data_IF_965761129630
#
_entry.id   IF_965761129630
#
_cell.length_a   1.000
_cell.length_b   1.000
_cell.length_c   1.000
_cell.angle_alpha   90.00
_cell.angle_beta   90.00
_cell.angle_gamma   90.00
#
_symmetry.space_group_name_H-M   'P 1'
#
loop_
_entity.id
_entity.type
_entity.pdbx_description
1 polymer ?
#
# COMPACT_ATOMS: atom_id res chain seq x y z
N UNK A 1 2.60 1.92 28.01
CA UNK A 1 1.17 1.25 27.60
C UNK A 1 0.80 1.40 26.70
N UNK A 2 0.38 1.26 25.53
CA UNK A 2 -0.49 1.56 23.77
C UNK A 2 -1.55 2.23 24.53
N UNK A 3 -1.86 3.15 23.71
CA UNK A 3 -3.20 3.85 24.16
C UNK A 3 -4.65 3.41 23.12
N UNK A 4 -5.20 2.77 23.48
CA UNK A 4 -6.23 2.74 22.62
C UNK A 4 -6.65 4.06 21.42
N UNK A 5 -6.76 3.82 20.02
CA UNK A 5 -6.78 4.71 19.38
C UNK A 5 -8.14 4.46 18.36
N UNK A 6 -9.17 5.77 18.37
CA UNK A 6 -9.97 5.23 17.41
C UNK A 6 -9.91 5.75 15.94
N UNK A 7 -11.12 4.72 15.30
CA UNK A 7 -11.05 5.32 13.31
C UNK A 7 -11.93 6.43 13.59
N UNK A 8 -11.71 6.63 12.48
CA UNK A 8 -12.90 7.73 12.10
C UNK A 8 -12.52 7.18 10.42
N UNK A 9 -13.70 7.43 9.44
CA UNK A 9 -14.01 7.35 8.12
C UNK A 9 -14.49 8.34 7.26
N UNK A 10 -13.85 8.77 6.67
CA UNK A 10 -14.02 9.71 5.43
C UNK A 10 -13.98 9.24 4.37
N UNK A 11 -14.74 9.14 3.43
CA UNK A 11 -14.18 9.09 2.09
C UNK A 11 -13.51 10.01 1.18
N UNK A 12 -12.43 9.51 1.11
CA UNK A 12 -10.94 9.54 0.18
C UNK A 12 -10.92 9.32 -1.40
N UNK A 13 -10.23 10.30 -1.93
CA UNK A 13 -9.95 9.68 -3.17
C UNK A 13 -8.52 9.51 -3.33
N UNK A 14 -7.87 8.29 -3.54
CA UNK A 14 -6.79 7.62 -3.95
C UNK A 14 -6.41 7.02 -5.02
N UNK A 15 -5.69 7.81 -5.99
CA UNK A 15 -5.05 6.42 -7.22
C UNK A 15 -4.24 5.30 -6.92
N UNK A 16 -4.21 4.50 -7.66
CA UNK A 16 -2.65 3.31 -7.31
C UNK A 16 -1.38 3.99 -7.03
N UNK A 17 -0.97 3.50 -5.84
CA UNK A 17 0.34 3.68 -5.25
C UNK A 17 1.44 2.73 -6.15
N UNK A 18 2.23 3.89 -5.91
CA UNK A 18 3.58 3.28 -7.36
C UNK A 18 4.47 1.45 -6.88
N UNK A 19 4.05 1.64 -5.38
CA UNK A 19 4.44 0.47 -5.14
C UNK A 19 3.41 -0.86 -4.93
N UNK A 20 2.06 -0.47 -5.43
CA UNK A 20 1.18 -1.77 -5.88
C UNK A 20 1.86 -2.41 -7.16
N UNK A 21 1.54 -3.80 -6.91
CA UNK A 21 2.25 -4.65 -8.16
C UNK A 21 1.23 -4.58 -9.40
N UNK A 22 0.23 -3.88 -9.16
CA UNK A 22 -0.64 -3.93 -9.95
C UNK A 22 -0.58 -2.52 -11.03
N UNK A 23 0.84 -1.26 -10.48
CA UNK A 23 0.46 -0.51 -11.17
C UNK A 23 0.77 0.14 -12.30
N UNK A 24 2.27 -0.95 -12.74
CA UNK A 24 2.27 -0.87 -14.73
C UNK A 24 1.03 -1.71 -15.15
N UNK A 25 0.66 -2.65 -14.47
CA UNK A 25 -0.95 -3.06 -15.48
C UNK A 25 -1.81 -1.98 -15.32
N UNK A 26 -2.14 -1.34 -14.77
CA UNK A 26 -3.31 0.08 -14.55
C UNK A 26 -2.58 0.87 -15.54
N UNK A 27 -1.61 1.45 -15.59
CA UNK A 27 -1.20 2.42 -16.72
C UNK A 27 -0.97 2.31 -17.40
N UNK A 28 -0.41 0.59 -17.98
CA UNK A 28 0.00 0.45 -19.55
C UNK A 28 -0.24 0.80 -20.65
N UNK A 29 -0.97 2.02 -20.88
CA UNK A 29 -1.53 2.51 -21.44
C UNK A 29 -1.43 4.23 -21.87
N UNK A 30 -0.81 4.56 -20.78
CA UNK A 30 -0.46 5.93 -20.33
C UNK A 30 0.85 6.10 -20.41
N UNK A 31 1.20 5.07 -18.97
CA UNK A 31 2.73 5.68 -18.87
C UNK A 31 3.54 4.19 -19.01
N UNK A 32 5.16 4.28 -19.39
CA UNK A 32 5.60 3.22 -19.72
C UNK A 32 6.95 3.22 -19.19
N UNK A 33 7.24 3.12 -17.61
CA UNK A 33 8.06 3.66 -16.75
C UNK A 33 9.13 2.37 -17.13
N UNK A 34 9.29 1.34 -17.84
CA UNK A 34 10.27 0.98 -18.20
C UNK A 34 10.60 1.25 -19.17
N UNK A 35 10.19 1.99 -20.40
CA UNK A 35 11.15 2.94 -21.46
C UNK A 35 11.35 3.58 -20.91
N UNK A 36 11.51 4.45 -19.77
CA UNK A 36 12.27 5.33 -19.65
C UNK A 36 13.34 5.23 -19.34
N UNK A 37 15.03 5.27 -20.60
CA UNK A 37 16.48 5.08 -19.79
C UNK A 37 16.57 5.95 -19.38
N UNK A 38 16.07 7.01 -18.77
CA UNK A 38 16.81 8.02 -17.84
C UNK A 38 16.69 8.13 -16.38
N UNK A 39 17.29 7.15 -15.62
CA UNK A 39 16.93 7.25 -14.17
C UNK A 39 16.94 8.62 -13.09
N UNK A 40 16.63 10.09 -13.84
CA UNK A 40 16.74 11.01 -13.35
C UNK A 40 15.12 11.57 -13.67
N UNK A 41 14.58 11.12 -14.29
CA UNK A 41 13.48 11.38 -15.28
C UNK A 41 12.73 10.69 -14.33
N UNK A 42 12.27 9.14 -14.37
CA UNK A 42 12.17 8.07 -13.35
C UNK A 42 12.07 8.51 -12.22
N UNK A 43 12.90 9.10 -11.37
CA UNK A 43 12.76 9.73 -10.42
C UNK A 43 12.29 10.52 -9.65
N UNK A 44 12.27 11.79 -10.99
CA UNK A 44 11.38 12.95 -10.87
C UNK A 44 9.85 12.54 -10.89
N UNK A 45 9.02 11.43 -11.83
CA UNK A 45 8.24 11.06 -11.90
C UNK A 45 7.43 10.44 -10.17
N UNK A 46 8.89 9.44 -10.10
CA UNK A 46 8.10 9.35 -8.68
C UNK A 46 7.73 9.98 -7.72
N UNK A 47 9.26 11.23 -7.86
CA UNK A 47 9.12 12.03 -6.65
C UNK A 47 7.56 13.32 -6.89
N UNK A 48 6.98 13.53 -8.31
CA UNK A 48 5.86 14.02 -8.44
C UNK A 48 5.03 13.30 -8.48
N UNK A 49 4.73 12.23 -8.35
CA UNK A 49 3.82 11.38 -7.87
C UNK A 49 3.26 11.36 -6.75
N UNK A 50 4.43 11.04 -5.59
CA UNK A 50 4.45 10.61 -4.55
C UNK A 50 4.24 12.15 -3.95
N UNK A 51 4.62 13.34 -4.43
CA UNK A 51 3.66 14.58 -3.55
C UNK A 51 2.68 15.05 -4.16
N UNK A 52 2.01 14.58 -5.41
CA UNK A 52 0.72 14.63 -5.45
C UNK A 52 -0.54 13.58 -4.91
N UNK A 53 -0.04 12.70 -4.92
CA UNK A 53 -0.89 11.64 -4.09
C UNK A 53 -0.22 10.54 -3.21
N UNK A 54 -0.52 11.39 -2.13
CA UNK A 54 0.09 10.63 -0.64
C UNK A 54 -0.59 9.07 -0.41
N UNK A 55 0.49 8.59 -0.29
CA UNK A 55 0.26 6.95 -0.04
C UNK A 55 0.39 6.59 1.12
N UNK A 56 0.63 7.29 1.82
CA UNK A 56 1.20 6.45 3.71
C UNK A 56 0.06 7.07 4.61
N UNK A 57 0.04 7.05 5.54
CA UNK A 57 -0.29 6.89 6.86
C UNK A 57 -1.98 5.84 6.97
N UNK A 58 -2.55 6.27 8.20
CA UNK A 58 -3.51 4.59 8.30
C UNK A 58 -4.70 5.07 7.55
N UNK A 59 -5.24 4.11 7.16
CA UNK A 59 -6.51 3.88 6.49
C UNK A 59 -7.09 2.12 5.98
N UNK A 60 -8.02 2.28 6.16
CA UNK A 60 -8.79 0.95 5.21
C UNK A 60 -8.96 1.43 3.75
N UNK A 61 -9.22 0.80 3.10
CA UNK A 61 -9.29 0.49 1.30
C UNK A 61 -8.03 1.54 1.18
N UNK A 62 -8.05 1.81 0.22
CA UNK A 62 -7.09 2.21 -0.93
C UNK A 62 -6.08 1.42 -1.33
N UNK A 63 -5.22 1.91 -1.98
CA UNK A 63 -3.71 1.11 -2.34
C UNK A 63 -2.73 1.46 -1.44
N UNK A 64 -2.08 0.22 -1.13
CA UNK A 64 -1.07 0.19 -0.13
C UNK A 64 0.27 0.83 -0.40
N UNK A 65 0.96 1.85 0.86
CA UNK A 65 2.18 2.31 0.69
C UNK A 65 3.08 0.59 1.54
N UNK A 66 4.23 0.43 0.68
CA UNK A 66 5.63 0.29 1.62
C UNK A 66 6.54 0.51 1.19
N UNK A 67 7.34 0.64 2.07
CA UNK A 67 9.03 1.08 2.43
C UNK A 67 9.96 0.50 1.73
N UNK A 68 9.73 -0.72 1.47
CA UNK A 68 10.24 -2.07 0.42
C UNK A 68 9.49 -2.03 -0.41
N UNK A 69 9.37 -3.64 -1.25
CA UNK A 69 8.40 -3.95 -2.16
C UNK A 69 6.71 -4.93 -1.66
N UNK A 70 6.08 -4.67 -2.76
CA UNK A 70 5.03 -5.32 -2.63
C UNK A 70 5.67 -7.19 -2.57
N UNK A 71 5.24 -7.54 -1.59
CA UNK A 71 5.14 -9.39 -1.38
C UNK A 71 4.46 -9.53 -2.28
N UNK A 72 3.46 -8.82 -3.20
CA UNK A 72 2.47 -9.87 -4.09
C UNK A 72 2.94 -9.88 -5.26
N UNK A 73 4.10 -8.71 -5.30
CA UNK A 73 4.83 -9.08 -7.15
C UNK A 73 5.32 -10.09 -7.39
N UNK A 74 6.42 -10.79 -6.32
CA UNK A 74 7.17 -12.10 -6.63
C UNK A 74 6.59 -13.43 -6.00
N UNK A 75 5.22 -13.40 -5.26
CA UNK A 75 4.40 -14.24 -4.84
C UNK A 75 2.79 -14.69 -5.30
N UNK A 76 2.65 -15.27 -6.71
CA UNK A 76 1.44 -15.33 -7.57
C UNK A 76 0.59 -15.44 -6.18
N UNK A 77 0.79 -16.42 -5.45
CA UNK A 77 0.05 -16.87 -4.80
C UNK A 77 -0.67 -15.82 -3.61
N UNK A 78 0.18 -14.57 -3.31
CA UNK A 78 -0.03 -13.54 -2.73
C UNK A 78 -1.20 -12.61 -3.39
N UNK A 79 -0.93 -12.61 -4.39
CA UNK A 79 -1.43 -11.39 -6.16
C UNK A 79 -3.74 -12.10 -5.90
N UNK A 80 -3.75 -13.15 -5.12
CA UNK A 80 -5.54 -13.16 -5.26
C UNK A 80 -6.31 -12.39 -3.85
N UNK A 81 -4.83 -11.89 -2.53
CA UNK A 81 -4.87 -11.08 -1.82
C UNK A 81 -4.94 -9.39 -2.13
N UNK A 82 -5.68 -9.28 -3.38
CA UNK A 82 -5.90 -7.58 -4.16
C UNK A 82 -6.37 -6.81 -3.60
N UNK A 83 -7.09 -6.81 -2.20
CA UNK A 83 -7.71 -5.47 -1.46
C UNK A 83 -7.37 -5.52 -0.77
N UNK A 84 -6.57 -4.23 -0.35
CA UNK A 84 -6.00 -4.13 0.92
C UNK A 84 -7.25 -3.47 2.25
N UNK A 85 -7.89 -4.44 3.34
CA UNK A 85 -8.22 -4.56 4.45
C UNK A 85 -7.96 -3.22 5.27
N UNK A 86 -6.78 -2.72 5.72
CA UNK A 86 -5.98 -2.04 6.46
C UNK A 86 -4.35 -1.72 6.56
N UNK A 87 -4.18 -0.91 6.44
CA UNK A 87 -3.17 -0.54 6.69
C UNK A 87 -2.80 0.78 8.08
N UNK A 88 -1.71 0.04 8.89
CA UNK A 88 -1.36 0.80 9.80
C UNK A 88 0.17 1.46 9.87
N UNK A 89 0.44 2.88 9.65
CA UNK A 89 2.01 3.31 9.56
C UNK A 89 2.32 3.41 11.07
N UNK A 90 3.64 3.87 11.09
CA UNK A 90 4.36 4.17 12.24
C UNK A 90 3.71 5.27 12.46
N UNK A 91 3.74 5.74 14.04
CA UNK A 91 2.46 6.70 14.67
C UNK A 91 3.27 7.17 16.01
N UNK A 92 4.31 8.17 16.14
CA UNK A 92 4.61 8.61 16.76
C UNK A 92 3.88 9.09 18.17
N UNK A 93 2.53 9.55 17.83
CA UNK A 93 1.69 10.59 18.50
C UNK A 93 0.58 9.12 19.44
N UNK A 94 0.79 8.33 18.66
CA UNK A 94 0.06 6.58 19.16
C UNK A 94 1.21 6.08 19.96
N UNK A 95 2.17 6.16 19.78
CA UNK A 95 3.28 5.21 20.14
C UNK A 95 3.13 3.57 19.06
N UNK A 96 3.32 3.74 17.83
CA UNK A 96 2.94 2.81 16.62
C UNK A 96 4.39 2.90 16.26
N UNK A 97 5.19 1.72 16.09
CA UNK A 97 6.33 1.76 15.89
C UNK A 97 6.67 0.13 15.02
N UNK A 98 6.98 0.64 13.36
CA UNK A 98 7.10 -0.69 12.83
C UNK A 98 8.78 -1.08 12.59
N UNK A 99 9.45 -1.17 13.33
CA UNK A 99 11.04 -1.51 13.05
C UNK A 99 11.83 -0.24 12.79
N UNK A 100 12.40 0.32 12.15
CA UNK A 100 12.82 1.70 11.49
C UNK A 100 11.80 2.43 10.86
N UNK A 101 11.03 2.56 11.45
CA UNK A 101 10.07 3.69 10.64
C UNK A 101 9.16 3.15 9.40
N UNK A 102 8.76 2.35 9.78
CA UNK A 102 7.85 1.35 8.53
C UNK A 102 6.70 1.39 8.96
N UNK A 103 5.66 0.10 7.99
CA UNK A 103 4.55 -0.03 7.88
C UNK A 103 3.79 -0.98 8.26
N UNK A 104 2.36 -1.61 8.38
CA UNK A 104 1.83 -2.89 8.55
C UNK A 104 0.84 -2.75 7.55
N UNK A 105 0.40 -3.93 6.27
CA UNK A 105 -0.91 -4.13 5.40
C UNK A 105 -1.33 -5.40 5.84
N UNK A 106 -2.49 -5.59 5.88
CA UNK A 106 -3.71 -6.39 6.01
C UNK A 106 -4.61 -6.34 4.82
N UNK A 107 -4.09 -7.39 3.79
CA UNK A 107 -4.93 -7.63 2.61
C UNK A 107 -5.75 -8.73 2.68
N UNK A 108 -7.11 -8.64 1.95
CA UNK A 108 -7.76 -9.84 1.53
C UNK A 108 -8.11 -10.53 0.35
N UNK A 109 -8.48 -11.41 -0.09
CA UNK A 109 -9.67 -11.93 -1.29
C UNK A 109 -10.77 -11.14 -1.61
N UNK A 110 -11.15 -10.44 -2.45
CA UNK A 110 -12.07 -9.92 -2.75
C UNK A 110 -13.44 -10.66 -2.41
N UNK A 111 -13.80 -11.87 -2.56
CA UNK A 111 -14.43 -12.76 -2.48
C UNK A 111 -14.73 -13.15 -1.31
N UNK A 112 -13.45 -13.14 -0.48
CA UNK A 112 -13.68 -13.66 0.93
C UNK A 112 -14.12 -12.35 1.74
N UNK A 113 -13.96 -11.40 1.44
CA UNK A 113 -14.20 -9.87 1.82
C UNK A 113 -15.71 -9.47 1.37
N UNK A 114 -16.42 -10.31 0.16
CA UNK A 114 -17.72 -10.27 0.25
C UNK A 114 -18.59 -11.50 0.94
N UNK A 115 -17.83 -12.26 1.41
CA UNK A 115 -18.35 -13.42 2.38
C UNK A 115 -18.27 -13.12 3.46
N UNK A 116 -17.77 -11.85 4.24
CA UNK A 116 -17.04 -11.76 5.47
C UNK A 116 -16.25 -12.33 6.17
N UNK A 117 -15.36 -13.15 5.61
CA UNK A 117 -14.75 -14.46 5.99
C UNK A 117 -13.23 -13.90 6.00
N UNK A 118 -12.95 -13.80 6.76
CA UNK A 118 -11.98 -13.21 7.49
C UNK A 118 -10.87 -13.86 7.88
N UNK A 119 -10.78 -15.13 7.59
CA UNK A 119 -10.10 -16.84 7.69
C UNK A 119 -8.87 -16.50 7.36
N UNK A 120 -8.58 -15.81 5.85
CA UNK A 120 -7.52 -15.77 5.24
C UNK A 120 -6.78 -14.76 4.75
N UNK A 121 -6.33 -13.84 5.76
CA UNK A 121 -5.96 -12.46 5.62
C UNK A 121 -4.70 -12.61 5.60
N UNK A 122 -3.42 -12.48 4.71
CA UNK A 122 -2.26 -12.19 4.26
C UNK A 122 -2.05 -10.66 4.98
N UNK A 123 -1.03 -10.57 6.18
CA UNK A 123 -0.25 -9.63 6.82
C UNK A 123 1.02 -9.32 6.35
N UNK A 124 1.19 -8.20 5.87
CA UNK A 124 2.83 -7.75 6.04
C UNK A 124 3.16 -6.84 6.91
N UNK A 125 4.52 -6.66 6.72
CA UNK A 125 5.00 -5.32 7.29
C UNK A 125 6.56 -5.31 6.89
N UNK A 126 7.02 -4.08 6.44
CA UNK A 126 8.29 -4.47 6.06
C UNK A 126 8.63 -2.67 6.85
N UNK A 127 10.03 -2.15 6.77
CA UNK A 127 10.31 -0.94 7.41
C UNK A 127 11.52 -0.54 6.55
N UNK A 128 12.10 0.71 6.81
CA UNK A 128 13.27 1.35 6.03
C UNK A 128 14.58 0.59 6.34
#
# INVERSE_FOLDING_TARGET
>A
MPRAAKLRFEAGYQPVTLGDYRFEEFFRDAIHLEEIDDDSVEMEFHRLYNKHFESQGHKIRGYPFFTQTDPREWEETYQEHNTLLLQIDTDDSLGIMWGDCGIANFFIRKENLLNLNFSNVLYNWDCC
#
